data_IF_295512382856
#
_entry.id   IF_295512382856
#
_cell.length_a   1.000
_cell.length_b   1.000
_cell.length_c   1.000
_cell.angle_alpha   90.00
_cell.angle_beta   90.00
_cell.angle_gamma   90.00
#
_symmetry.space_group_name_H-M   'P 1'
#
loop_
_entity.id
_entity.type
_entity.pdbx_description
1 polymer ?
#
# COMPACT_ATOMS: atom_id res chain seq x y z
N UNK A 1 45.15 31.98 -0.83
CA UNK A 1 44.04 32.18 0.17
C UNK A 1 43.57 30.80 0.63
N UNK A 2 43.94 29.54 0.93
CA UNK A 2 43.80 28.52 1.26
C UNK A 2 42.84 28.28 2.69
N UNK A 3 41.28 28.47 2.83
CA UNK A 3 40.47 27.64 3.90
C UNK A 3 40.48 26.48 3.94
N UNK A 4 41.37 25.73 5.66
CA UNK A 4 41.31 25.03 5.80
C UNK A 4 40.40 24.09 5.95
N UNK A 5 40.13 22.59 5.32
CA UNK A 5 38.28 21.65 5.49
C UNK A 5 38.13 21.45 6.85
N UNK A 6 38.95 22.16 8.17
CA UNK A 6 38.78 22.53 9.54
C UNK A 6 37.64 22.84 9.71
N UNK A 7 37.41 24.30 9.17
CA UNK A 7 36.65 25.26 9.65
C UNK A 7 35.12 24.60 9.53
N UNK A 8 34.85 24.44 8.32
CA UNK A 8 33.48 23.43 7.85
C UNK A 8 32.51 22.58 9.47
N UNK A 9 33.70 21.87 9.62
CA UNK A 9 33.21 20.61 10.33
C UNK A 9 33.05 21.41 11.79
N UNK A 10 33.27 22.50 12.41
CA UNK A 10 33.18 23.12 13.32
C UNK A 10 31.87 23.95 13.45
N UNK A 11 31.38 24.45 11.82
CA UNK A 11 30.37 25.44 11.78
C UNK A 11 28.84 24.41 11.66
N UNK A 12 29.49 23.07 11.00
CA UNK A 12 28.33 21.91 10.86
C UNK A 12 27.82 21.63 11.99
N UNK A 13 28.88 21.19 13.01
CA UNK A 13 28.78 20.89 14.28
C UNK A 13 27.98 21.82 15.00
N UNK A 14 28.10 22.57 15.67
CA UNK A 14 27.74 24.40 15.84
C UNK A 14 25.85 24.18 15.49
N UNK A 15 25.81 24.03 13.92
CA UNK A 15 24.40 24.47 13.40
C UNK A 15 23.54 23.31 13.80
N UNK A 16 23.54 21.88 14.10
CA UNK A 16 23.29 20.41 14.21
C UNK A 16 23.40 20.58 15.90
N UNK A 17 24.35 21.33 16.80
CA UNK A 17 23.65 21.66 18.22
C UNK A 17 22.79 22.33 18.53
N UNK A 18 22.63 23.82 18.03
CA UNK A 18 21.68 24.63 17.82
C UNK A 18 20.17 24.72 17.26
N UNK A 19 20.10 24.06 16.56
CA UNK A 19 19.11 23.49 15.72
C UNK A 19 18.35 21.94 17.03
N UNK A 20 18.90 21.18 17.47
CA UNK A 20 18.88 20.33 18.47
C UNK A 20 18.37 20.62 19.98
N UNK A 21 19.36 21.84 20.50
CA UNK A 21 18.74 22.68 21.61
C UNK A 21 17.53 23.53 21.59
N UNK A 22 17.53 23.97 20.08
CA UNK A 22 15.79 25.15 20.19
C UNK A 22 14.58 24.37 19.98
N UNK A 23 15.21 22.60 19.39
CA UNK A 23 13.87 21.77 19.76
C UNK A 23 13.38 21.46 20.83
N UNK A 24 14.83 21.09 21.77
CA UNK A 24 14.49 20.71 22.83
C UNK A 24 13.71 21.82 23.87
N UNK A 25 14.38 23.01 23.86
CA UNK A 25 13.72 24.38 24.49
C UNK A 25 12.08 24.41 24.39
N UNK A 26 11.77 23.90 23.20
CA UNK A 26 10.49 23.79 22.61
C UNK A 26 9.61 22.82 23.66
N UNK A 27 10.14 21.93 23.10
CA UNK A 27 9.51 20.01 24.11
C UNK A 27 9.63 20.72 25.61
N UNK A 28 10.18 21.33 26.23
CA UNK A 28 10.66 21.33 27.27
C UNK A 28 9.59 22.71 27.96
N UNK A 29 9.09 23.42 27.11
CA UNK A 29 8.18 24.83 27.43
C UNK A 29 7.03 24.37 27.37
N UNK A 30 6.54 23.89 26.39
CA UNK A 30 4.94 22.91 25.87
C UNK A 30 5.13 21.87 26.81
N UNK A 31 5.68 21.39 27.31
CA UNK A 31 5.77 20.23 29.00
C UNK A 31 4.80 20.62 30.21
N UNK A 32 5.46 21.79 30.55
CA UNK A 32 5.54 22.98 31.41
C UNK A 32 3.58 23.20 30.89
N UNK A 33 3.38 24.15 29.64
CA UNK A 33 2.02 24.17 29.51
C UNK A 33 0.67 23.18 29.98
N UNK A 34 1.22 21.87 29.34
CA UNK A 34 0.36 20.98 29.54
C UNK A 34 0.14 20.90 31.29
N UNK A 35 0.79 20.95 31.77
CA UNK A 35 0.84 20.89 33.29
C UNK A 35 -0.22 21.52 34.09
N UNK A 36 -0.62 23.11 32.94
CA UNK A 36 -1.78 24.12 33.52
C UNK A 36 -3.38 23.69 33.40
N UNK A 37 -3.25 23.32 32.91
CA UNK A 37 -5.03 22.71 32.03
C UNK A 37 -5.47 21.60 32.34
N UNK A 38 -5.02 20.75 33.60
CA UNK A 38 -5.87 19.34 34.25
C UNK A 38 -6.82 19.92 35.52
N UNK A 39 -7.53 20.80 34.77
CA UNK A 39 -9.39 21.09 35.20
C UNK A 39 -9.87 21.65 34.41
N UNK A 40 -10.41 20.68 34.03
CA UNK A 40 -12.13 20.18 33.53
C UNK A 40 -12.35 18.92 32.70
N UNK A 41 -12.99 17.94 33.52
CA UNK A 41 -13.51 16.97 33.35
C UNK A 41 -14.92 16.98 32.41
N UNK A 42 -15.12 15.45 31.64
CA UNK A 42 -16.16 15.46 30.77
C UNK A 42 -16.05 16.20 29.30
N UNK A 43 -15.64 14.98 28.29
CA UNK A 43 -16.30 15.46 27.00
C UNK A 43 -15.48 14.74 25.84
N UNK A 44 -15.13 12.65 26.46
CA UNK A 44 -14.62 11.89 25.75
C UNK A 44 -15.90 11.17 24.57
N UNK A 45 -15.72 12.16 23.28
CA UNK A 45 -16.69 11.58 22.49
C UNK A 45 -16.02 12.39 20.85
N UNK A 46 -15.64 13.43 20.63
CA UNK A 46 -15.38 14.38 19.02
C UNK A 46 -14.00 14.84 19.36
N UNK A 47 -12.84 14.27 20.08
CA UNK A 47 -11.36 14.61 20.11
C UNK A 47 -10.80 14.22 18.87
N UNK A 48 -10.95 12.93 18.09
CA UNK A 48 -9.95 12.72 17.45
C UNK A 48 -10.05 13.31 16.21
N UNK A 49 -11.03 13.91 15.33
CA UNK A 49 -10.79 14.85 14.32
C UNK A 49 -10.28 16.30 14.51
N UNK A 50 -10.67 16.93 15.47
CA UNK A 50 -10.00 18.25 16.50
C UNK A 50 -8.79 18.24 16.23
N UNK A 51 -8.04 16.97 17.18
CA UNK A 51 -6.80 16.68 17.26
C UNK A 51 -5.90 16.79 16.07
N UNK A 52 -6.37 15.96 15.02
CA UNK A 52 -6.09 16.03 13.59
C UNK A 52 -5.40 16.93 13.19
N UNK A 53 -6.84 17.56 12.88
CA UNK A 53 -7.00 18.98 12.32
C UNK A 53 -5.94 19.81 12.96
N UNK A 54 -6.03 20.07 14.20
CA UNK A 54 -5.27 21.09 15.61
C UNK A 54 -3.82 20.92 14.85
N UNK A 55 -3.39 19.67 14.80
CA UNK A 55 -2.17 19.18 14.55
C UNK A 55 -1.57 19.43 13.04
N UNK A 56 -2.40 19.86 12.35
CA UNK A 56 -2.32 20.04 10.72
C UNK A 56 -2.27 22.07 10.39
N UNK A 57 -3.36 22.35 11.36
CA UNK A 57 -3.10 23.58 11.30
C UNK A 57 -2.39 24.28 12.50
N UNK A 58 -1.34 23.57 13.17
CA UNK A 58 -0.15 24.29 13.78
C UNK A 58 1.33 23.69 13.49
N UNK A 59 1.16 23.05 13.03
CA UNK A 59 2.91 22.29 12.46
C UNK A 59 3.53 22.79 11.39
N UNK A 60 2.42 24.13 10.65
CA UNK A 60 3.38 24.41 9.08
C UNK A 60 3.82 26.24 9.09
N UNK A 61 4.97 26.03 10.49
CA UNK A 61 5.58 27.26 9.54
C UNK A 61 6.51 26.84 8.43
N UNK A 62 7.07 27.49 7.62
CA UNK A 62 7.99 27.56 6.24
C UNK A 62 9.20 26.93 6.39
N UNK A 63 9.70 26.03 5.94
CA UNK A 63 10.94 26.34 5.59
C UNK A 63 11.02 25.15 3.68
N UNK A 64 10.37 25.88 2.69
CA UNK A 64 10.46 24.52 1.56
C UNK A 64 11.88 24.81 0.56
N UNK A 65 12.64 24.09 1.64
CA UNK A 65 13.40 24.17 1.22
C UNK A 65 14.83 22.99 1.57
N UNK A 66 14.13 22.09 0.65
CA UNK A 66 14.91 20.56 0.97
C UNK A 66 14.25 19.26 0.17
N UNK A 67 14.12 18.64 -1.33
CA UNK A 67 13.59 18.04 -1.73
C UNK A 67 14.01 17.67 -3.64
N UNK A 68 15.59 17.68 -3.00
CA UNK A 68 16.26 17.06 -4.34
C UNK A 68 16.38 15.59 -4.22
N UNK A 69 15.83 14.74 -5.05
CA UNK A 69 16.08 13.41 -5.43
C UNK A 69 15.64 12.64 -4.50
N UNK A 70 14.51 12.39 -3.87
CA UNK A 70 14.03 11.41 -2.74
C UNK A 70 14.60 9.50 -3.47
N UNK A 71 15.58 9.21 -2.63
CA UNK A 71 15.84 7.63 -2.97
C UNK A 71 14.65 6.83 -3.03
N UNK A 72 14.65 5.47 -3.59
CA UNK A 72 13.56 4.73 -3.31
C UNK A 72 14.04 3.72 -1.40
N UNK A 73 13.03 4.22 -0.84
CA UNK A 73 13.16 3.30 0.05
C UNK A 73 13.15 2.28 0.37
N UNK A 74 14.16 1.48 0.59
CA UNK A 74 14.39 0.25 0.73
C UNK A 74 13.51 -0.54 1.58
N UNK A 75 13.07 -0.15 2.65
CA UNK A 75 12.62 -0.43 3.68
C UNK A 75 11.06 -1.23 3.23
N UNK A 76 9.96 0.27 2.49
CA UNK A 76 8.74 0.08 1.94
C UNK A 76 8.85 -0.85 0.33
N UNK A 77 10.03 -0.96 0.13
CA UNK A 77 10.19 -2.14 -0.82
C UNK A 77 9.97 -3.67 -0.51
N UNK A 78 10.71 -3.67 0.42
CA UNK A 78 10.80 -5.16 1.46
C UNK A 78 9.96 -5.29 1.79
N UNK A 79 9.09 -4.29 2.52
CA UNK A 79 7.72 -4.60 2.87
C UNK A 79 6.63 -4.92 1.90
N UNK A 80 6.43 -4.17 0.68
CA UNK A 80 5.61 -4.74 -0.79
C UNK A 80 5.92 -6.22 -1.29
N UNK A 81 7.18 -6.42 -0.75
CA UNK A 81 7.63 -8.02 -1.45
C UNK A 81 7.28 -8.94 -0.19
N UNK A 82 7.06 -8.21 1.15
CA UNK A 82 6.81 -9.20 1.93
C UNK A 82 4.87 -9.42 2.06
N UNK A 83 4.57 -8.30 1.99
CA UNK A 83 2.99 -8.24 1.70
C UNK A 83 2.41 -8.67 0.60
N UNK A 84 2.65 -8.65 -0.36
CA UNK A 84 2.45 -9.51 -1.93
C UNK A 84 2.83 -10.83 -1.25
N UNK A 85 3.79 -11.61 -0.61
CA UNK A 85 3.89 -13.05 -0.09
C UNK A 85 2.96 -13.53 0.68
N UNK A 86 2.67 -12.39 1.64
CA UNK A 86 1.33 -12.67 3.00
C UNK A 86 -0.09 -13.12 2.01
N UNK A 87 -0.37 -12.42 1.16
CA UNK A 87 -1.56 -12.58 0.46
C UNK A 87 -1.49 -14.41 -0.31
N UNK A 88 -0.53 -14.21 -1.41
CA UNK A 88 -0.07 -15.64 -1.18
C UNK A 88 -0.48 -16.02 -0.90
N UNK A 89 0.33 -16.69 0.58
CA UNK A 89 0.38 -17.31 1.64
C UNK A 89 -1.67 -17.74 1.91
N UNK A 90 -2.34 -16.46 2.21
CA UNK A 90 -3.54 -16.41 2.27
C UNK A 90 -4.54 -17.06 1.10
N UNK A 91 -4.02 -17.40 0.10
CA UNK A 91 -5.03 -17.45 -1.09
C UNK A 91 -4.72 -18.88 -1.22
N UNK A 92 -3.43 -19.28 -0.91
CA UNK A 92 -2.86 -20.78 -1.34
C UNK A 92 -3.73 -21.26 0.06
N UNK A 93 -3.48 -20.87 1.60
CA UNK A 93 -4.46 -21.47 2.64
C UNK A 93 -5.92 -21.66 2.23
N UNK A 94 -6.66 -20.39 1.33
CA UNK A 94 -7.99 -20.45 1.32
C UNK A 94 -8.36 -21.73 0.39
N UNK A 95 -7.18 -21.83 -0.54
CA UNK A 95 -7.71 -22.95 -1.21
C UNK A 95 -7.46 -24.47 -0.69
N UNK A 96 -6.13 -24.76 0.11
CA UNK A 96 -6.42 -25.71 0.93
C UNK A 96 -7.15 -25.88 2.02
N UNK A 97 -8.17 -25.10 2.23
CA UNK A 97 -9.12 -25.16 3.00
C UNK A 97 -10.33 -26.03 2.34
N UNK A 98 -10.75 -25.11 0.87
CA UNK A 98 -11.36 -25.42 -0.32
C UNK A 98 -11.08 -27.00 -0.26
N UNK A 99 -9.89 -27.32 -0.79
CA UNK A 99 -9.64 -28.23 -1.78
C UNK A 99 -9.21 -29.51 -1.02
N UNK A 100 -8.71 -29.49 0.14
CA UNK A 100 -8.04 -30.62 0.75
C UNK A 100 -8.58 -30.42 2.60
N UNK A 101 -9.68 -29.80 2.60
CA UNK A 101 -10.17 -29.70 3.95
C UNK A 101 -8.91 -29.18 4.99
N UNK A 102 -8.05 -28.28 4.90
CA UNK A 102 -6.81 -27.98 5.59
C UNK A 102 -6.51 -26.74 6.26
N UNK A 103 -6.92 -25.95 6.76
CA UNK A 103 -7.07 -24.83 7.59
C UNK A 103 -6.04 -24.53 8.25
N UNK A 104 -5.12 -23.09 7.59
CA UNK A 104 -4.10 -22.32 8.45
C UNK A 104 -4.56 -21.30 8.82
N UNK A 105 -3.59 -20.34 9.45
CA UNK A 105 -4.08 -18.93 9.74
C UNK A 105 -4.21 -17.94 8.74
N UNK A 106 -5.11 -17.14 9.15
CA UNK A 106 -5.95 -16.30 7.86
C UNK A 106 -4.31 -14.71 7.96
N UNK A 107 -3.87 -14.96 8.64
CA UNK A 107 -2.44 -13.84 8.79
C UNK A 107 -1.94 -13.36 7.39
N UNK A 108 -2.34 -13.96 6.38
CA UNK A 108 -1.52 -13.70 5.34
C UNK A 108 -2.93 -12.49 4.42
N UNK A 109 -4.24 -12.43 4.93
CA UNK A 109 -5.04 -11.22 5.08
C UNK A 109 -4.60 -10.05 4.91
N UNK A 110 -3.45 -9.72 6.15
CA UNK A 110 -3.02 -8.83 6.37
C UNK A 110 -2.22 -7.70 5.41
N UNK A 111 -1.57 -8.51 4.56
CA UNK A 111 -0.48 -7.96 3.25
C UNK A 111 -1.35 -7.05 2.75
N UNK A 112 -2.98 -7.01 2.23
CA UNK A 112 -3.47 -6.07 1.86
C UNK A 112 -3.70 -4.85 2.35
N UNK A 113 -4.04 -5.07 3.92
CA UNK A 113 -3.91 -3.52 5.05
C UNK A 113 -2.67 -2.69 4.47
N UNK A 114 -1.72 -4.00 4.79
CA UNK A 114 -0.03 -3.42 4.69
C UNK A 114 -0.18 -2.21 3.09
N UNK A 115 -0.96 -3.28 2.18
CA UNK A 115 -0.65 -2.04 0.75
C UNK A 115 -1.32 -1.08 0.78
N UNK A 116 -2.19 -0.87 1.27
CA UNK A 116 -3.33 0.26 1.76
C UNK A 116 -2.71 1.45 2.23
N UNK A 117 -1.93 1.07 3.45
CA UNK A 117 -1.19 2.29 3.96
C UNK A 117 0.08 2.80 3.45
N UNK A 118 0.96 1.66 2.61
CA UNK A 118 2.17 1.79 1.53
C UNK A 118 1.54 2.60 0.87
N UNK A 119 0.20 2.28 -0.05
CA UNK A 119 -0.07 3.09 -1.11
C UNK A 119 -0.29 4.71 -0.76
N UNK A 120 -1.13 5.34 0.24
CA UNK A 120 -1.34 6.07 1.03
C UNK A 120 0.56 7.02 1.68
N UNK A 121 0.97 6.19 2.11
CA UNK A 121 2.50 6.91 2.68
C UNK A 121 2.96 7.11 1.47
N UNK A 122 3.39 6.53 -0.04
CA UNK A 122 4.08 6.47 -0.91
C UNK A 122 3.25 7.64 -1.80
N UNK A 123 2.25 8.00 -1.90
CA UNK A 123 1.25 9.22 -2.76
C UNK A 123 1.74 10.11 -1.90
N UNK A 124 1.33 10.46 -0.45
CA UNK A 124 1.88 11.34 0.33
C UNK A 124 3.61 11.84 -0.08
N UNK A 125 4.26 10.86 0.65
CA UNK A 125 5.61 11.27 0.54
C UNK A 125 6.82 11.70 -0.96
N UNK A 126 6.09 11.09 -2.21
CA UNK A 126 6.47 10.76 -3.48
C UNK A 126 5.87 12.35 -4.15
N UNK A 127 4.88 12.76 -3.63
CA UNK A 127 4.39 13.64 -4.55
C UNK A 127 4.82 15.16 -4.01
N UNK A 128 5.11 15.72 -4.76
CA UNK A 128 5.75 17.19 -4.18
C UNK A 128 4.99 18.04 -4.71
N UNK A 129 5.00 19.70 -4.48
CA UNK A 129 3.88 20.38 -4.70
C UNK A 129 3.80 21.49 -6.50
N UNK A 130 4.68 20.53 -6.99
CA UNK A 130 4.49 21.26 -8.60
C UNK A 130 4.30 19.70 -9.46
N UNK A 131 3.21 18.65 -8.94
CA UNK A 131 2.82 17.82 -9.80
C UNK A 131 1.32 18.18 -10.24
N UNK A 132 1.20 18.31 -10.92
CA UNK A 132 -0.31 18.32 -11.73
C UNK A 132 -1.07 16.87 -11.65
N UNK A 133 -2.21 17.29 -11.13
CA UNK A 133 -3.11 16.24 -11.13
C UNK A 133 -2.85 15.24 -12.74
N UNK A 134 -3.17 15.80 -13.54
CA UNK A 134 -3.57 15.03 -14.77
C UNK A 134 -2.18 14.55 -14.86
N UNK A 135 -1.05 14.92 -14.60
CA UNK A 135 0.50 14.12 -14.72
C UNK A 135 0.85 13.01 -13.42
N UNK A 136 0.22 13.27 -12.25
CA UNK A 136 -0.51 12.01 -11.15
C UNK A 136 -1.27 10.88 -12.08
N UNK A 137 -2.45 11.37 -11.89
CA UNK A 137 -3.23 10.25 -13.00
C UNK A 137 -2.71 9.51 -13.96
N UNK A 138 -1.99 9.95 -15.02
CA UNK A 138 -1.63 9.38 -15.71
C UNK A 138 -0.15 8.78 -15.26
N UNK A 139 0.63 8.89 -14.65
CA UNK A 139 1.98 8.10 -14.32
C UNK A 139 0.68 6.71 -13.27
N UNK A 140 -0.11 6.91 -12.99
CA UNK A 140 -0.61 5.50 -11.74
C UNK A 140 -1.14 4.84 -12.86
N UNK A 141 -2.01 5.05 -14.23
CA UNK A 141 -2.50 4.62 -15.01
C UNK A 141 -1.60 3.68 -15.40
N UNK A 142 -0.56 4.72 -16.18
CA UNK A 142 0.75 4.00 -16.87
C UNK A 142 1.31 3.10 -15.61
N UNK A 143 1.38 2.79 -14.41
CA UNK A 143 1.47 1.05 -13.65
C UNK A 143 1.04 0.48 -13.11
N UNK A 144 -0.27 0.91 -13.00
CA UNK A 144 -1.53 -0.01 -12.91
C UNK A 144 -1.89 -0.90 -14.14
N UNK A 145 -2.32 -0.06 -15.05
CA UNK A 145 -3.91 -0.51 -15.87
C UNK A 145 -3.33 -1.43 -16.59
N UNK A 146 -2.01 -1.39 -17.40
CA UNK A 146 -1.71 -2.02 -18.55
C UNK A 146 -1.58 -3.60 -18.14
N UNK A 147 -1.27 -4.12 -17.18
CA UNK A 147 -0.60 -5.05 -16.74
C UNK A 147 -1.98 -5.85 -16.24
N UNK A 148 -2.71 -4.94 -15.23
CA UNK A 148 -3.87 -5.59 -14.78
C UNK A 148 -5.02 -5.71 -16.24
N UNK A 149 -5.03 -5.15 -16.80
CA UNK A 149 -6.10 -5.57 -18.04
C UNK A 149 -5.19 -6.73 -18.83
N UNK A 150 -4.15 -7.15 -18.99
CA UNK A 150 -2.96 -7.73 -19.74
C UNK A 150 -3.49 -9.09 -18.51
N UNK A 151 -3.37 -9.25 -17.58
CA UNK A 151 -3.79 -10.35 -16.84
C UNK A 151 -5.34 -10.60 -16.64
N UNK A 152 -6.42 -9.99 -16.33
CA UNK A 152 -7.38 -10.23 -16.72
C UNK A 152 -8.35 -10.92 -17.76
N UNK A 153 -7.63 -10.19 -18.93
CA UNK A 153 -8.04 -10.46 -20.13
C UNK A 153 -7.37 -11.65 -20.67
N UNK A 154 -6.04 -12.01 -19.98
CA UNK A 154 -5.47 -13.53 -19.99
C UNK A 154 -6.08 -14.70 -19.64
N UNK A 155 -6.74 -14.32 -17.89
CA UNK A 155 -7.68 -15.04 -17.50
C UNK A 155 -9.01 -15.55 -17.95
N UNK A 156 -9.46 -14.36 -18.18
CA UNK A 156 -10.91 -14.13 -18.92
C UNK A 156 -10.95 -15.10 -20.56
N UNK A 157 -10.03 -15.04 -20.99
CA UNK A 157 -9.49 -15.82 -22.22
C UNK A 157 -9.56 -17.51 -22.08
N UNK A 158 -8.77 -17.67 -20.75
CA UNK A 158 -8.22 -18.72 -20.84
C UNK A 158 -9.92 -19.56 -20.56
N UNK A 159 -10.78 -18.87 -19.83
CA UNK A 159 -11.90 -19.63 -19.45
C UNK A 159 -12.78 -20.02 -21.09
N UNK A 160 -12.56 -19.24 -21.53
CA UNK A 160 -13.02 -19.03 -23.49
C UNK A 160 -12.49 -20.31 -24.25
N UNK A 161 -11.49 -20.55 -24.04
CA UNK A 161 -10.71 -21.36 -24.70
C UNK A 161 -11.01 -22.72 -23.84
N UNK A 162 -10.22 -23.30 -22.85
CA UNK A 162 -10.31 -23.85 -21.88
C UNK A 162 -12.06 -24.54 -21.18
N UNK A 163 -13.04 -24.44 -21.61
CA UNK A 163 -14.27 -24.09 -21.41
C UNK A 163 -14.34 -25.67 -20.82
N UNK A 164 -15.35 -24.98 -19.16
CA UNK A 164 -15.30 -26.09 -18.14
C UNK A 164 -17.19 -25.89 -17.86
N UNK A 165 -17.72 -27.04 -17.45
CA UNK A 165 -18.85 -26.46 -16.93
C UNK A 165 -19.32 -25.26 -16.13
N UNK A 166 -18.47 -24.65 -15.81
CA UNK A 166 -19.17 -23.57 -15.32
C UNK A 166 -19.35 -22.20 -16.07
N UNK A 167 -20.32 -21.80 -15.92
CA UNK A 167 -20.71 -20.58 -16.94
C UNK A 167 -20.16 -19.38 -17.17
N UNK A 168 -19.85 -19.17 -18.20
CA UNK A 168 -18.89 -17.97 -19.29
C UNK A 168 -19.53 -16.59 -18.07
N UNK A 169 -18.99 -15.86 -17.08
CA UNK A 169 -19.47 -14.78 -16.86
C UNK A 169 -20.05 -13.62 -17.92
N UNK A 170 -20.98 -12.75 -17.71
CA UNK A 170 -21.31 -11.91 -18.48
C UNK A 170 -19.89 -11.08 -19.18
N UNK A 171 -20.13 -10.67 -20.38
CA UNK A 171 -19.46 -9.62 -20.79
C UNK A 171 -19.70 -8.42 -19.89
N UNK A 172 -20.59 -7.72 -19.48
CA UNK A 172 -20.87 -6.43 -18.30
C UNK A 172 -19.88 -6.52 -17.26
N UNK A 173 -19.92 -7.68 -16.44
CA UNK A 173 -18.60 -8.27 -15.27
C UNK A 173 -16.85 -7.96 -16.13
N UNK A 174 -16.93 -8.37 -17.08
CA UNK A 174 -15.16 -8.02 -18.24
C UNK A 174 -15.00 -6.53 -17.87
N UNK A 175 -16.35 -5.91 -18.66
CA UNK A 175 -16.15 -4.64 -18.55
C UNK A 175 -15.76 -3.68 -17.49
N UNK A 176 -16.96 -3.90 -16.33
CA UNK A 176 -16.94 -3.20 -15.00
C UNK A 176 -15.62 -3.76 -14.41
N UNK A 177 -14.86 -4.95 -14.22
CA UNK A 177 -13.40 -5.06 -13.85
C UNK A 177 -12.15 -4.23 -14.27
N UNK A 178 -12.04 -4.23 -15.60
CA UNK A 178 -11.33 -3.60 -16.42
C UNK A 178 -11.28 -1.67 -16.61
N UNK A 179 -12.73 -1.73 -15.81
CA UNK A 179 -13.00 -0.20 -15.55
C UNK A 179 -12.90 0.45 -14.17
N UNK A 180 -12.46 -0.52 -13.13
CA UNK A 180 -12.52 -0.98 -11.75
C UNK A 180 -13.70 -0.29 -11.40
N UNK A 181 -14.70 -0.66 -12.30
CA UNK A 181 -16.13 -1.08 -10.91
C UNK A 181 -16.00 -1.74 -10.38
N UNK A 182 -17.12 -1.69 -9.01
CA UNK A 182 -16.96 -2.73 -7.91
C UNK A 182 -18.58 -3.38 -8.50
N UNK A 183 -18.39 -4.56 -8.59
CA UNK A 183 -19.62 -5.41 -8.92
C UNK A 183 -19.87 -6.70 -8.08
N UNK A 184 -21.21 -7.14 -8.08
CA UNK A 184 -21.25 -8.58 -8.21
C UNK A 184 -20.53 -9.92 -9.02
N UNK A 185 -19.87 -10.40 -8.22
CA UNK A 185 -19.14 -11.27 -9.33
C UNK A 185 -20.42 -12.37 -9.96
N UNK A 186 -20.52 -12.43 -11.08
CA UNK A 186 -21.07 -13.72 -11.42
C UNK A 186 -21.13 -15.11 -11.27
N UNK A 187 -19.61 -15.53 -10.43
CA UNK A 187 -19.52 -16.51 -10.49
C UNK A 187 -19.28 -17.06 -8.62
N UNK A 188 -18.92 -15.89 -8.21
CA UNK A 188 -18.80 -16.14 -6.60
C UNK A 188 -19.81 -15.64 -5.50
N UNK A 189 -20.36 -14.28 -6.01
CA UNK A 189 -21.63 -13.50 -5.61
C UNK A 189 -21.27 -12.70 -4.76
N UNK A 190 -19.73 -12.29 -4.75
CA UNK A 190 -19.10 -11.41 -3.49
C UNK A 190 -18.89 -10.48 -4.57
N UNK A 191 -18.56 -9.06 -3.63
CA UNK A 191 -18.15 -8.13 -4.57
C UNK A 191 -16.24 -8.37 -4.92
N UNK A 192 -16.59 -8.79 -6.07
CA UNK A 192 -15.16 -8.96 -6.86
C UNK A 192 -14.92 -8.75 -8.17
N UNK A 193 -14.21 -8.15 -8.92
CA UNK A 193 -13.81 -8.08 -10.14
C UNK A 193 -13.44 -9.29 -10.33
N UNK A 194 -13.50 -10.32 -12.06
CA UNK A 194 -13.28 -11.10 -12.57
C UNK A 194 -11.77 -11.81 -11.97
N UNK A 195 -10.62 -11.10 -11.93
CA UNK A 195 -9.47 -11.12 -11.29
C UNK A 195 -10.00 -10.90 -9.75
N UNK A 196 -9.83 -11.53 -8.83
CA UNK A 196 -10.09 -11.57 -7.29
C UNK A 196 -8.97 -10.07 -6.85
N UNK A 197 -8.01 -10.38 -6.84
CA UNK A 197 -6.97 -9.42 -7.09
C UNK A 197 -7.48 -7.93 -6.79
N UNK A 198 -8.32 -7.71 -8.33
CA UNK A 198 -8.60 -6.53 -8.47
C UNK A 198 -9.28 -5.83 -7.71
N UNK A 199 -10.39 -6.41 -6.52
CA UNK A 199 -10.79 -6.02 -5.71
C UNK A 199 -10.45 -4.64 -4.72
N UNK A 200 -9.32 -4.69 -4.59
CA UNK A 200 -7.99 -3.98 -3.93
C UNK A 200 -7.94 -2.79 -5.09
N UNK A 201 -7.71 -3.36 -6.09
CA UNK A 201 -7.50 -2.08 -7.42
C UNK A 201 -8.36 -1.30 -7.16
N UNK A 202 -10.00 -1.66 -7.11
CA UNK A 202 -10.77 -0.74 -7.10
C UNK A 202 -10.84 0.66 -5.69
N UNK A 203 -10.21 0.27 -4.79
CA UNK A 203 -10.32 1.04 -3.94
C UNK A 203 -8.69 1.73 -4.06
N UNK A 204 -7.95 1.40 -4.64
CA UNK A 204 -6.64 2.13 -5.21
C UNK A 204 -6.65 3.49 -6.18
N UNK A 205 -7.62 3.37 -6.95
CA UNK A 205 -8.05 3.89 -8.17
C UNK A 205 -9.06 5.30 -7.95
N UNK A 206 -9.42 4.50 -6.80
CA UNK A 206 -10.62 6.06 -5.94
C UNK A 206 -9.83 6.18 -5.69
N UNK A 207 -8.84 6.31 -4.47
CA UNK A 207 -7.80 6.78 -3.63
C UNK A 207 -6.65 7.70 -4.60
N UNK A 208 -6.62 7.24 -5.76
CA UNK A 208 -5.95 8.19 -6.60
C UNK A 208 -6.61 9.31 -7.15
N UNK A 209 -7.82 9.00 -7.86
CA UNK A 209 -8.64 10.03 -8.15
C UNK A 209 -9.16 11.40 -6.94
N UNK A 210 -9.19 10.89 -5.58
CA UNK A 210 -9.61 11.82 -4.82
C UNK A 210 -8.68 12.58 -4.15
N UNK A 211 -6.99 11.67 -4.45
CA UNK A 211 -5.63 12.29 -3.68
C UNK A 211 -5.08 13.43 -4.97
N UNK A 212 -5.67 12.80 -6.43
CA UNK A 212 -5.37 14.24 -7.72
C UNK A 212 -6.31 15.24 -7.65
N UNK A 213 -7.06 15.41 -7.16
CA UNK A 213 -8.13 15.95 -6.64
C UNK A 213 -7.52 16.65 -5.79
N UNK A 214 -6.64 16.41 -4.37
CA UNK A 214 -5.93 17.18 -3.28
C UNK A 214 -5.08 17.88 -3.81
N UNK A 215 -4.51 17.22 -5.47
CA UNK A 215 -3.07 18.10 -5.89
C UNK A 215 -3.51 19.85 -6.43
N UNK A 216 -4.64 19.91 -6.17
CA UNK A 216 -5.16 20.97 -6.91
C UNK A 216 -5.03 22.28 -5.42
N UNK A 217 -4.94 21.71 -4.35
CA UNK A 217 -4.72 22.49 -3.09
C UNK A 217 -3.23 22.48 -2.78
N UNK A 218 -2.47 23.62 -1.64
CA UNK A 218 -1.75 23.52 -1.44
C UNK A 218 -1.43 22.69 -0.39
N UNK A 219 -0.54 22.34 0.00
CA UNK A 219 0.02 21.98 1.76
C UNK A 219 -0.39 21.49 2.74
N UNK A 220 -1.25 22.02 3.71
CA UNK A 220 -2.13 21.88 4.81
C UNK A 220 -3.23 21.62 4.22
N UNK A 221 -3.59 21.92 3.40
CA UNK A 221 -5.58 21.94 2.87
C UNK A 221 -5.36 20.47 1.91
N UNK A 222 -4.56 20.22 1.55
CA UNK A 222 -4.13 18.98 0.72
C UNK A 222 -4.45 17.82 1.36
N UNK A 223 -3.61 17.69 2.96
CA UNK A 223 -3.55 16.69 3.82
C UNK A 223 -5.64 16.88 4.35
N UNK A 224 -5.67 17.65 4.60
CA UNK A 224 -7.47 18.26 5.66
C UNK A 224 -8.37 17.65 4.34
N UNK A 225 -8.03 17.96 3.08
CA UNK A 225 -8.87 17.56 2.06
C UNK A 225 -9.39 15.60 1.70
N UNK A 226 -8.00 15.02 2.32
CA UNK A 226 -7.61 13.87 1.85
C UNK A 226 -8.51 13.09 3.10
N UNK A 227 -8.14 13.89 4.64
CA UNK A 227 -8.57 13.36 5.47
C UNK A 227 -10.25 13.71 5.77
N UNK A 228 -10.62 14.63 5.25
CA UNK A 228 -11.64 14.87 5.61
C UNK A 228 -12.69 14.10 4.51
N UNK A 229 -12.81 13.98 3.05
CA UNK A 229 -13.25 13.12 2.44
C UNK A 229 -13.17 11.78 2.81
N UNK A 230 -12.29 10.98 2.80
CA UNK A 230 -12.12 10.07 3.18
C UNK A 230 -13.00 9.48 4.36
N UNK A 231 -12.58 10.34 5.12
CA UNK A 231 -13.77 9.98 6.68
C UNK A 231 -15.36 10.23 6.59
N UNK A 232 -15.58 11.74 5.97
CA UNK A 232 -17.01 11.52 5.59
C UNK A 232 -17.29 10.41 4.95
N UNK A 233 -16.62 9.88 3.80
CA UNK A 233 -17.00 8.81 3.17
C UNK A 233 -17.60 7.30 4.12
N UNK A 234 -17.10 7.37 4.64
CA UNK A 234 -16.83 6.23 6.01
C UNK A 234 -17.96 6.13 6.67
N UNK A 235 -17.86 7.43 7.02
CA UNK A 235 -19.09 7.98 8.37
C UNK A 235 -20.61 8.02 7.67
N UNK A 236 -20.48 8.60 5.95
CA UNK A 236 -21.99 8.11 4.62
C UNK A 236 -21.90 6.41 5.12
N UNK A 237 -21.23 5.77 5.15
CA UNK A 237 -21.49 4.48 5.24
C UNK A 237 -22.18 3.67 6.20
N UNK A 238 -21.37 3.95 7.64
CA UNK A 238 -21.92 4.17 8.37
C UNK A 238 -23.62 3.93 8.93
N UNK A 239 -23.90 5.53 8.49
CA UNK A 239 -25.38 5.91 8.52
C UNK A 239 -26.25 5.29 7.57
N UNK A 240 -25.93 5.22 6.34
CA UNK A 240 -26.65 4.80 5.38
C UNK A 240 -26.30 3.16 4.76
N UNK A 241 -27.07 2.38 4.87
CA UNK A 241 -27.00 0.92 4.75
C UNK A 241 -27.27 0.91 3.02
N UNK A 242 -26.20 0.49 2.52
CA UNK A 242 -26.68 0.34 1.03
C UNK A 242 -26.38 -1.35 0.54
N UNK A 243 -27.29 -1.80 -0.73
CA UNK A 243 -27.00 -3.15 -1.34
C UNK A 243 -26.16 -3.08 -2.66
N UNK A 244 -26.05 -2.14 -2.90
CA UNK A 244 -24.92 -1.14 -4.23
C UNK A 244 -23.70 -1.69 -3.79
N UNK A 245 -23.32 -2.33 -4.76
CA UNK A 245 -21.10 -2.75 -4.83
C UNK A 245 -20.51 -1.54 -4.45
N UNK A 246 -20.92 -0.23 -5.40
CA UNK A 246 -19.86 0.71 -5.38
C UNK A 246 -20.23 1.70 -3.88
N UNK A 247 -21.53 1.80 -3.43
CA UNK A 247 -21.87 2.45 -2.23
C UNK A 247 -20.66 1.55 -1.27
N UNK A 248 -21.07 0.08 -1.06
CA UNK A 248 -20.21 -0.73 -0.18
C UNK A 248 -19.16 -0.20 -0.06
N UNK A 249 -18.41 -0.54 -1.02
CA UNK A 249 -16.91 -0.57 -1.33
C UNK A 249 -16.45 0.97 -1.44
N UNK A 250 -16.84 2.03 -1.79
CA UNK A 250 -16.31 3.10 -1.81
C UNK A 250 -16.72 4.07 -0.58
N UNK A 251 -17.32 3.34 0.50
CA UNK A 251 -17.79 3.77 1.63
C UNK A 251 -16.92 2.97 3.24
N UNK A 252 -16.55 2.35 2.63
CA UNK A 252 -16.16 1.10 3.50
C UNK A 252 -14.84 1.92 4.35
N UNK A 253 -14.34 1.18 5.54
CA UNK A 253 -13.26 1.65 6.67
C UNK A 253 -11.82 1.71 5.87
N UNK A 254 -11.46 0.41 5.14
CA UNK A 254 -10.69 0.14 4.47
C UNK A 254 -10.09 1.52 3.86
N UNK A 255 -10.38 2.64 3.68
CA UNK A 255 -10.64 3.84 3.07
C UNK A 255 -9.55 4.93 4.37
N UNK A 256 -9.60 4.42 5.27
CA UNK A 256 -8.99 4.84 6.62
C UNK A 256 -7.57 4.54 6.46
N UNK A 257 -7.17 3.29 6.04
CA UNK A 257 -5.69 2.94 5.80
C UNK A 257 -5.21 3.95 5.17
N UNK A 258 -5.80 3.73 4.09
CA UNK A 258 -5.15 5.09 2.90
C UNK A 258 -5.02 6.60 3.44
N UNK A 259 -5.54 7.04 4.38
CA UNK A 259 -5.79 8.28 5.15
C UNK A 259 -4.09 8.46 6.41
N UNK A 260 -4.35 7.07 6.55
CA UNK A 260 -3.36 6.45 7.95
C UNK A 260 -2.27 6.75 7.34
N UNK A 261 -1.51 6.27 6.23
CA UNK A 261 -0.78 6.00 5.27
C UNK A 261 -0.34 7.24 4.79
N UNK A 262 -1.16 7.83 4.33
CA UNK A 262 -0.74 9.80 4.27
C UNK A 262 -0.52 10.04 5.23
N UNK A 263 -1.07 9.81 6.53
CA UNK A 263 -0.41 10.83 8.61
C UNK A 263 0.71 10.02 8.15
N UNK A 264 1.12 8.94 8.11
CA UNK A 264 2.56 8.44 8.13
C UNK A 264 3.80 8.93 7.45
N UNK A 265 3.03 9.56 6.16
CA UNK A 265 3.78 10.04 5.12
C UNK A 265 4.24 11.46 5.79
N UNK A 266 3.48 12.43 6.16
CA UNK A 266 3.69 13.70 7.25
C UNK A 266 3.92 13.42 8.24
N UNK A 267 4.13 12.59 8.91
CA UNK A 267 5.21 12.35 10.24
C UNK A 267 6.36 11.93 9.66
N UNK A 268 6.93 11.18 8.52
CA UNK A 268 8.18 11.45 7.85
C UNK A 268 8.67 12.59 7.19
N UNK A 269 8.09 13.18 6.55
CA UNK A 269 8.67 14.62 5.97
C UNK A 269 9.03 15.54 7.51
N UNK A 270 8.20 15.33 8.44
CA UNK A 270 8.79 16.00 9.55
C UNK A 270 9.79 15.35 10.60
N UNK A 271 10.22 14.50 10.15
CA UNK A 271 11.02 13.90 11.22
C UNK A 271 10.71 13.23 12.18
N UNK A 272 9.42 13.36 12.07
CA UNK A 272 8.93 12.74 13.74
C UNK A 272 8.72 11.54 14.19
N UNK A 273 9.12 10.36 13.06
CA UNK A 273 9.41 8.40 13.09
C UNK A 273 10.37 8.38 14.35
N UNK A 274 10.18 7.49 15.49
CA UNK A 274 10.61 6.89 16.42
C UNK A 274 12.18 6.80 15.36
N UNK A 275 12.86 6.36 16.90
CA UNK A 275 14.39 6.22 16.52
C UNK A 275 14.36 4.67 16.10
N UNK A 276 15.14 4.30 15.41
CA UNK A 276 15.17 2.67 14.21
C UNK A 276 15.17 1.66 15.81
N UNK A 277 15.51 1.72 16.85
CA UNK A 277 15.05 0.56 17.79
C UNK A 277 13.83 0.18 18.62
N UNK A 278 12.89 1.77 18.22
CA UNK A 278 11.60 1.50 18.43
C UNK A 278 10.79 1.18 17.42
N UNK A 279 11.43 1.46 16.14
CA UNK A 279 10.82 0.61 14.64
C UNK A 279 10.77 -0.99 15.27
N UNK A 280 11.39 -1.59 15.74
CA UNK A 280 11.56 -3.04 15.69
C UNK A 280 10.22 -3.13 16.86
N UNK A 281 10.05 -2.60 17.71
CA UNK A 281 8.97 -2.88 18.97
C UNK A 281 7.69 -2.40 18.02
N UNK A 282 7.94 -1.58 17.39
CA UNK A 282 6.17 -1.50 16.24
C UNK A 282 6.04 -2.58 15.79
N UNK A 283 7.45 -2.96 14.85
CA UNK A 283 6.97 -4.32 13.84
C UNK A 283 6.61 -5.73 14.76
N UNK A 284 7.03 -6.00 15.78
CA UNK A 284 6.89 -6.61 17.05
C UNK A 284 5.52 -6.52 17.58
N UNK A 285 5.34 -5.51 17.59
CA UNK A 285 4.38 -5.40 18.47
C UNK A 285 3.13 -5.50 17.57
N UNK A 286 3.18 -4.83 16.17
CA UNK A 286 2.15 -5.19 14.72
C UNK A 286 1.46 -6.37 14.67
N UNK A 287 3.19 -7.33 14.43
CA UNK A 287 2.60 -8.92 14.05
C UNK A 287 2.23 -9.35 15.68
N UNK A 288 2.34 -9.15 16.73
CA UNK A 288 1.69 -10.02 18.07
C UNK A 288 -0.01 -9.07 18.11
N UNK A 289 0.03 -8.24 17.59
CA UNK A 289 -1.34 -7.74 17.15
C UNK A 289 -2.14 -8.27 16.06
N UNK A 290 -1.53 -8.74 15.07
CA UNK A 290 -1.88 -9.68 13.57
C UNK A 290 -2.62 -10.90 14.67
N UNK A 291 -1.32 -11.45 15.06
CA UNK A 291 -1.59 -13.11 15.73
C UNK A 291 -2.60 -12.82 16.79
N UNK A 292 -3.04 -11.99 17.85
CA UNK A 292 -3.58 -12.26 18.54
C UNK A 292 -5.41 -11.44 17.88
N UNK A 293 -5.41 -10.94 17.07
CA UNK A 293 -6.89 -10.56 16.68
C UNK A 293 -7.51 -11.84 16.15
N UNK A 294 -6.84 -12.66 15.72
CA UNK A 294 -7.80 -14.41 15.89
C UNK A 294 -8.05 -14.22 14.43
N UNK A 295 -8.91 -15.45 14.59
CA UNK A 295 -9.50 -15.83 13.03
C UNK A 295 -10.85 -14.81 12.36
N UNK A 296 -10.57 -13.44 12.56
CA UNK A 296 -12.14 -12.51 12.49
C UNK A 296 -12.05 -13.20 10.95
N UNK A 297 -13.13 -12.66 10.46
CA UNK A 297 -12.85 -13.31 8.90
C UNK A 297 -12.18 -11.89 7.79
N UNK A 298 -11.64 -12.68 7.09
CA UNK A 298 -10.72 -11.69 6.56
C UNK A 298 -11.59 -11.01 5.04
N UNK A 299 -12.96 -11.44 4.96
CA UNK A 299 -14.56 -10.75 4.13
C UNK A 299 -14.74 -9.28 4.82
N UNK A 300 -14.55 -9.76 6.04
CA UNK A 300 -15.24 -8.45 6.77
C UNK A 300 -14.32 -6.92 6.19
N UNK A 301 -15.70 -5.84 5.86
CA UNK A 301 -15.26 -4.67 5.37
C UNK A 301 -15.72 -3.58 6.83
N UNK A 302 -16.10 -4.33 7.88
CA UNK A 302 -16.05 -3.14 8.97
C UNK A 302 -14.89 -2.46 9.21
N UNK A 303 -15.73 -1.74 10.49
CA UNK A 303 -14.55 -1.01 11.45
C UNK A 303 -14.06 -1.75 12.52
N UNK A 304 -14.00 -2.85 12.58
CA UNK A 304 -13.32 -4.55 13.17
C UNK A 304 -12.70 -4.30 12.16
N UNK A 305 -12.23 -4.76 11.19
CA UNK A 305 -10.75 -5.21 9.91
C UNK A 305 -9.92 -3.69 9.80
N UNK A 306 -10.27 -2.68 9.88
CA UNK A 306 -9.77 -1.45 10.11
C UNK A 306 -9.06 -1.97 12.12
N UNK A 307 -9.27 -1.65 12.88
CA UNK A 307 -8.42 -1.63 14.63
C UNK A 307 -7.85 -3.36 14.51
N UNK A 308 -8.00 -4.29 13.85
CA UNK A 308 -8.10 -5.75 13.90
C UNK A 308 -6.51 -5.98 12.75
N UNK A 309 -6.60 -5.63 11.21
CA UNK A 309 -5.88 -5.23 10.20
C UNK A 309 -4.95 -4.60 10.32
N UNK A 310 -5.99 -3.17 10.22
CA UNK A 310 -5.46 -1.75 9.48
C UNK A 310 -4.79 -1.49 10.57
N UNK A 311 -4.64 -1.19 11.63
CA UNK A 311 -3.89 -0.22 12.79
C UNK A 311 -2.58 -0.93 13.14
N UNK A 312 -2.69 -2.61 13.29
CA UNK A 312 -1.26 -3.14 13.46
C UNK A 312 -0.69 -2.40 11.88
N UNK A 313 -1.38 -2.97 10.83
CA UNK A 313 -0.42 -2.80 9.42
C UNK A 313 -0.04 -1.27 9.30
N UNK A 314 -0.61 -0.20 9.91
CA UNK A 314 0.28 1.01 10.26
C UNK A 314 1.58 0.92 11.27
N UNK A 315 1.13 0.06 12.88
CA UNK A 315 2.63 -0.08 13.52
C UNK A 315 3.82 -0.61 12.67
N UNK A 316 3.73 -1.40 11.48
CA UNK A 316 4.29 -2.02 10.52
C UNK A 316 5.25 -1.55 9.73
N UNK A 317 3.96 -0.85 8.90
CA UNK A 317 4.88 0.44 8.06
C UNK A 317 5.68 1.59 8.87
N UNK A 318 4.84 1.87 9.71
CA UNK A 318 5.89 3.08 10.69
C UNK A 318 6.97 2.51 11.23
N UNK A 319 6.91 1.25 11.98
CA UNK A 319 8.51 0.24 11.84
C UNK A 319 9.33 0.19 11.12
N UNK A 320 9.01 -0.24 9.97
CA UNK A 320 9.87 -0.31 8.63
C UNK A 320 10.21 0.98 7.94
N UNK A 321 9.69 2.17 7.99
CA UNK A 321 10.28 3.08 7.55
C UNK A 321 11.20 3.86 8.79
N UNK A 322 10.83 3.50 10.30
CA UNK A 322 11.85 4.10 11.42
C UNK A 322 12.83 3.73 11.26
N UNK A 323 13.03 2.32 10.46
CA UNK A 323 14.08 1.28 10.22
C UNK A 323 15.49 1.53 8.77
N UNK A 324 14.49 2.50 7.98
CA UNK A 324 15.19 2.72 6.71
C UNK A 324 16.49 3.60 7.00
N UNK A 325 16.98 3.92 8.23
CA UNK A 325 18.69 4.27 8.55
C UNK A 325 19.23 3.35 8.90
N UNK A 326 18.75 1.90 8.94
CA UNK A 326 19.98 0.85 9.21
C UNK A 326 19.50 -0.03 8.24
N UNK A 327 18.27 0.13 7.31
CA UNK A 327 18.53 -0.92 6.11
C UNK A 327 19.19 -1.09 5.53
N UNK A 328 20.03 -2.45 5.22
CA UNK A 328 20.63 -3.01 4.52
C UNK A 328 20.25 -3.45 3.04
N UNK A 329 21.06 -3.40 2.22
CA UNK A 329 20.98 -3.96 0.73
C UNK A 329 20.52 -4.84 1.06
N UNK A 330 19.61 -5.70 0.03
CA UNK A 330 18.67 -7.32 -0.01
C UNK A 330 18.90 -7.35 -1.16
N UNK A 331 19.22 -8.43 -2.06
CA UNK A 331 18.96 -7.94 -3.64
C UNK A 331 17.42 -9.23 -3.78
N UNK A 332 17.40 -9.93 -2.60
CA UNK A 332 16.00 -10.85 -2.88
C UNK A 332 14.67 -9.84 -2.13
N UNK A 333 15.10 -9.15 -0.98
CA UNK A 333 13.81 -8.41 -1.29
C UNK A 333 13.20 -7.29 -1.32
N UNK A 334 14.37 -6.47 -2.42
CA UNK A 334 14.19 -5.65 -3.35
C UNK A 334 13.84 -6.05 -4.32
N UNK A 335 14.05 -7.31 -5.09
CA UNK A 335 13.50 -8.27 -6.01
C UNK A 335 12.21 -8.57 -6.13
N UNK A 336 11.69 -9.10 -4.70
CA UNK A 336 10.53 -9.38 -4.53
C UNK A 336 9.85 -8.05 -4.26
N UNK A 337 9.89 -6.93 -3.76
CA UNK A 337 9.18 -5.82 -3.53
C UNK A 337 9.16 -4.70 -5.10
N UNK A 338 10.44 -5.28 -6.09
CA UNK A 338 10.29 -4.86 -7.48
C UNK A 338 8.84 -5.06 -7.98
N UNK A 339 9.07 -7.47 -7.58
CA UNK A 339 7.73 -7.52 -8.42
C UNK A 339 6.68 -7.94 -8.02
N UNK A 340 6.62 -6.66 -6.70
CA UNK A 340 5.14 -7.23 -6.00
C UNK A 340 3.75 -6.74 -6.78
N UNK A 341 3.76 -6.34 -7.60
CA UNK A 341 2.57 -6.61 -8.50
C UNK A 341 2.39 -7.18 -9.44
N UNK A 342 3.35 -7.39 -10.14
CA UNK A 342 3.14 -9.22 -10.60
C UNK A 342 2.67 -9.95 -9.68
N UNK A 343 3.56 -10.29 -9.02
CA UNK A 343 3.08 -11.42 -7.74
C UNK A 343 1.50 -11.38 -7.64
N UNK A 344 1.51 -10.27 -7.04
CA UNK A 344 0.00 -9.79 -6.53
C UNK A 344 -0.95 -10.03 -7.48
N UNK A 345 -0.80 -9.88 -8.93
CA UNK A 345 -1.88 -10.38 -10.04
C UNK A 345 -1.48 -11.88 -10.29
N UNK A 346 -0.35 -12.05 -10.74
CA UNK A 346 -0.69 -13.54 -11.39
C UNK A 346 -0.26 -14.83 -10.23
N UNK A 347 -0.68 -14.55 -9.12
CA UNK A 347 -0.53 -15.39 -7.68
C UNK A 347 -1.94 -16.16 -7.78
N UNK A 348 -3.16 -15.85 -8.08
CA UNK A 348 -4.46 -16.70 -8.94
C UNK A 348 -4.33 -17.66 -9.65
N UNK A 349 -3.83 -17.14 -10.57
CA UNK A 349 -3.37 -18.30 -12.21
C UNK A 349 -2.38 -19.18 -11.49
N UNK A 350 -1.30 -18.90 -10.74
CA UNK A 350 -0.17 -20.19 -10.37
C UNK A 350 -1.09 -20.79 -9.35
N UNK A 351 -1.51 -20.14 -8.51
CA UNK A 351 -1.98 -21.30 -7.77
C UNK A 351 -3.34 -22.03 -8.14
N UNK A 352 -3.96 -21.52 -9.06
CA UNK A 352 -5.15 -22.57 -9.82
C UNK A 352 -4.52 -23.50 -10.68
N UNK A 353 -3.32 -22.92 -11.60
CA UNK A 353 -2.28 -23.95 -12.18
C UNK A 353 -1.48 -25.16 -11.35
N UNK A 354 -1.23 -24.92 -10.18
CA UNK A 354 -0.93 -26.19 -9.42
C UNK A 354 -2.06 -26.85 -8.92
N UNK A 355 -3.14 -26.06 -8.60
CA UNK A 355 -4.17 -26.93 -8.27
C UNK A 355 -4.50 -27.74 -9.32
N UNK A 356 -4.72 -27.62 -10.23
CA UNK A 356 -4.89 -28.26 -11.59
C UNK A 356 -3.61 -29.31 -11.68
N UNK A 357 -2.75 -29.46 -11.54
CA UNK A 357 -1.75 -30.31 -11.70
C UNK A 357 -1.77 -31.60 -10.38
N UNK A 358 -1.68 -31.20 -8.75
CA UNK A 358 -2.28 -31.96 -8.31
C UNK A 358 -3.48 -32.95 -8.62
N UNK A 359 -4.72 -32.34 -8.90
CA UNK A 359 -5.73 -33.08 -9.69
C UNK A 359 -5.39 -34.05 -10.25
N UNK A 360 -4.70 -33.42 -11.27
CA UNK A 360 -4.01 -34.28 -12.84
C UNK A 360 -2.93 -35.57 -12.64
N UNK A 361 -2.69 -35.39 -11.08
CA UNK A 361 -1.52 -36.37 -10.67
C UNK A 361 -2.29 -37.30 -9.74
N UNK A 362 -3.29 -37.05 -9.72
CA UNK A 362 -4.63 -38.02 -8.61
C UNK A 362 -3.70 -37.60 -7.09
N UNK A 363 -3.26 -36.79 -6.94
CA UNK A 363 -2.50 -36.66 -5.44
C UNK A 363 -3.33 -36.13 -4.58
N UNK A 364 -4.67 -34.96 -4.65
CA UNK A 364 -5.58 -34.82 -3.63
C UNK A 364 -6.09 -35.25 -2.15
N UNK A 365 -6.15 -36.47 -2.20
CA UNK A 365 -6.11 -37.23 -1.07
C UNK A 365 -5.40 -37.40 -0.02
N UNK A 366 -3.36 -37.20 -0.50
CA UNK A 366 -2.83 -37.20 0.70
C UNK A 366 -2.70 -36.30 1.55
N UNK A 367 -2.23 -36.67 2.64
CA UNK A 367 -2.52 -35.47 3.58
C UNK A 367 -1.21 -34.64 3.61
N UNK A 368 -0.17 -35.20 2.91
CA UNK A 368 1.17 -34.21 3.19
C UNK A 368 0.88 -32.92 1.69
N UNK A 369 -0.10 -33.27 0.95
CA UNK A 369 -0.66 -32.49 -0.70
C UNK A 369 -0.88 -31.03 0.18
N UNK A 370 -1.34 -30.44 1.29
CA UNK A 370 -1.81 -29.25 1.56
C UNK A 370 -0.53 -28.39 1.92
N UNK A 371 0.06 -29.13 2.77
CA UNK A 371 1.76 -27.96 3.24
C UNK A 371 2.48 -28.04 1.46
N UNK A 372 2.29 -28.90 0.87
CA UNK A 372 3.42 -28.86 -0.38
C UNK A 372 2.37 -27.76 -1.03
N UNK A 373 1.29 -27.96 -1.22
CA UNK A 373 0.47 -27.28 -2.02
C UNK A 373 0.88 -25.94 -1.50
N UNK A 374 1.14 -25.61 -0.55
CA UNK A 374 1.48 -23.58 0.81
C UNK A 374 2.78 -23.47 -0.07
N UNK A 375 4.00 -24.75 0.36
CA UNK A 375 4.93 -24.03 -0.22
C UNK A 375 4.90 -24.15 -1.65
N UNK A 376 4.75 -24.78 -2.35
CA UNK A 376 5.16 -24.45 -3.77
C UNK A 376 4.06 -23.65 -4.27
N UNK A 377 2.67 -23.26 -3.68
CA UNK A 377 2.16 -22.05 -4.06
C UNK A 377 2.99 -20.81 -3.73
N UNK A 378 3.67 -20.82 -2.90
CA UNK A 378 4.35 -19.62 -2.54
C UNK A 378 5.60 -19.65 -3.30
N UNK A 379 6.29 -20.09 -3.40
CA UNK A 379 7.37 -20.42 -3.99
C UNK A 379 7.05 -20.12 -5.39
N UNK A 380 5.94 -20.57 -5.88
CA UNK A 380 5.65 -20.79 -7.70
C UNK A 380 4.99 -19.85 -7.84
N UNK A 381 4.69 -18.67 -7.22
CA UNK A 381 4.08 -17.80 -7.36
C UNK A 381 5.10 -16.65 -7.40
N UNK A 382 5.85 -16.59 -6.42
CA UNK A 382 7.15 -15.61 -6.21
C UNK A 382 8.10 -15.62 -7.83
N UNK A 383 8.13 -16.72 -8.04
CA UNK A 383 9.01 -17.04 -9.66
C UNK A 383 8.15 -16.20 -10.89
N UNK A 384 6.90 -17.09 -11.02
CA UNK A 384 5.97 -16.61 -11.67
C UNK A 384 5.97 -14.83 -12.00
N UNK A 385 5.63 -14.65 -10.97
CA UNK A 385 5.41 -13.24 -10.58
C UNK A 385 6.77 -12.25 -10.93
N UNK A 386 7.61 -12.98 -10.70
CA UNK A 386 9.55 -12.28 -11.23
C UNK A 386 9.71 -12.48 -12.18
N UNK A 387 9.37 -13.64 -12.88
CA UNK A 387 9.22 -13.61 -14.16
C UNK A 387 7.80 -12.54 -15.47
N UNK A 388 6.78 -12.52 -14.61
CA UNK A 388 5.73 -11.77 -15.12
C UNK A 388 6.58 -10.26 -15.24
N UNK A 389 6.99 -10.10 -14.00
CA UNK A 389 7.77 -8.83 -13.96
C UNK A 389 8.58 -8.28 -15.00
N UNK A 390 9.49 -9.42 -15.48
CA UNK A 390 10.57 -8.59 -16.18
C UNK A 390 10.35 -8.85 -17.47
N UNK A 391 9.27 -10.14 -18.06
CA UNK A 391 8.38 -10.02 -19.32
C UNK A 391 7.32 -9.39 -19.69
N UNK A 392 6.66 -8.82 -19.01
CA UNK A 392 5.47 -8.11 -19.27
C UNK A 392 5.41 -6.62 -18.27
N UNK A 393 5.42 -6.69 -17.30
CA UNK A 393 5.41 -5.38 -16.07
C UNK A 393 6.11 -4.48 -16.65
N UNK A 394 7.99 -4.83 -16.73
CA UNK A 394 8.85 -3.73 -16.74
C UNK A 394 8.81 -3.37 -18.57
N UNK A 395 8.60 -3.84 -19.77
CA UNK A 395 8.35 -3.83 -21.11
C UNK A 395 7.21 -2.85 -20.98
N UNK A 396 5.81 -3.50 -20.21
CA UNK A 396 4.49 -2.37 -20.80
C UNK A 396 4.75 -0.86 -20.00
N UNK A 397 5.37 -0.81 -18.74
CA UNK A 397 5.77 0.23 -18.21
C UNK A 397 6.43 1.00 -19.19
N UNK A 398 7.67 0.85 -19.62
CA UNK A 398 9.05 1.06 -19.93
C UNK A 398 8.08 1.74 -21.52
N UNK A 399 7.56 1.20 -22.14
CA UNK A 399 6.72 1.54 -23.43
C UNK A 399 5.77 2.65 -23.06
N UNK A 400 4.56 2.42 -22.03
CA UNK A 400 3.82 3.62 -22.18
C UNK A 400 4.21 4.92 -21.28
N UNK A 401 5.59 4.41 -20.27
CA UNK A 401 6.01 6.16 -19.87
C UNK A 401 6.69 6.83 -21.15
N UNK A 402 7.33 6.11 -22.55
CA UNK A 402 7.86 6.72 -23.62
C UNK A 402 6.52 7.04 -24.32
N UNK A 403 5.60 6.65 -24.44
CA UNK A 403 4.78 7.62 -24.97
C UNK A 403 4.04 8.58 -24.42
N UNK A 404 4.15 8.62 -23.02
CA UNK A 404 3.87 9.83 -21.98
C UNK A 404 4.43 10.94 -22.01
N UNK A 405 5.87 10.62 -22.15
CA UNK A 405 7.37 11.72 -22.21
C UNK A 405 7.31 11.88 -23.76
N UNK A 406 7.07 11.75 -24.70
CA UNK A 406 6.93 11.89 -25.84
C UNK A 406 6.04 13.13 -26.52
N UNK A 407 4.72 13.36 -25.87
CA UNK A 407 3.73 14.09 -25.13
C UNK A 407 3.73 15.10 -24.61
N UNK A 408 5.06 15.56 -23.50
CA UNK A 408 4.67 16.36 -22.64
C UNK A 408 6.06 17.74 -23.09
N UNK A 409 5.44 18.65 -22.83
CA UNK A 409 6.62 19.38 -22.97
C UNK A 409 7.97 18.92 -21.89
N UNK A 410 9.06 19.06 -22.66
CA UNK A 410 10.08 18.82 -21.78
C UNK A 410 10.35 19.20 -20.68
N UNK A 411 10.21 18.09 -19.32
CA UNK A 411 10.05 18.10 -18.29
C UNK A 411 11.35 17.33 -17.72
N UNK A 412 12.39 18.27 -16.99
CA UNK A 412 13.91 17.52 -16.95
C UNK A 412 13.72 16.97 -14.78
N UNK A 413 13.02 16.10 -14.51
CA UNK A 413 13.01 15.53 -12.89
C UNK A 413 13.09 14.13 -13.47
N UNK A 414 14.27 13.79 -12.39
CA UNK A 414 14.03 12.23 -12.54
C UNK A 414 13.11 11.51 -11.57
N UNK A 415 12.52 10.85 -12.25
CA UNK A 415 11.73 9.65 -11.67
C UNK A 415 11.90 8.81 -9.90
N UNK A 416 11.54 9.04 -9.18
CA UNK A 416 11.91 8.31 -8.04
C UNK A 416 11.92 6.42 -8.03
N UNK A 417 11.50 6.34 -8.89
CA UNK A 417 11.17 5.04 -9.60
C UNK A 417 12.27 4.21 -10.87
N UNK A 418 13.04 5.21 -10.95
CA UNK A 418 13.88 4.56 -11.86
C UNK A 418 14.60 3.75 -11.17
N UNK A 419 14.60 2.69 -12.04
CA UNK A 419 15.35 1.66 -11.82
C UNK A 419 17.26 2.01 -12.51
N UNK A 420 18.22 1.74 -11.12
CA UNK A 420 19.67 2.41 -11.97
C UNK A 420 19.63 1.97 -13.65
N UNK A 421 19.98 2.56 -14.28
CA UNK A 421 20.49 2.29 -16.09
C UNK A 421 21.66 1.54 -15.45
N UNK A 422 21.68 -0.01 -15.99
CA UNK A 422 22.61 -0.83 -16.32
C UNK A 422 23.15 -0.08 -17.17
N UNK A 423 24.05 1.01 -17.32
CA UNK A 423 25.28 1.63 -18.85
C UNK A 423 26.11 1.88 -17.71
N UNK A 424 27.16 0.47 -17.25
CA UNK A 424 28.53 0.38 -17.06
C UNK A 424 28.76 -0.04 -17.92
N UNK A 425 29.60 0.66 -19.08
CA UNK A 425 30.40 0.17 -19.99
C UNK A 425 31.20 -1.18 -19.87
#
# INVERSE_FOLDING_TARGET
MMVSASDWSHRLCSFKQVSVDANRFMVERYARQFRVNEGLGHHVRFIGCNFLIFFMLRVYPLSMTQLEVQPQLSSIQYLRGIAAMMVVFFHANGMTAEYFGSTWSPLGAAGVDIFFVISGFIMWVTTGARRTPASFIQHRIVRVVPLYWCVTLALFSSWVIFRNSTPLPPLENLLKSLLFIPHISARTGQIEPLLIAGWTLNFEMFFYAIFALSLLLSGRYRAILVFSVLTSLVMIGQVFSSSNPVMITYTSPLLLEFALGCLLGLIYQYQLLPRPSLGVTLCILGVVLLCVAGTDSAADLSFRRLLYWGAPSVLIVAGFVSLEPTARDNRLLSLLGAASYSIYLTHSLSLAALKSLVFALGLQNYQFVPSIFVVAGFVGSAVIGICAYHLLERPLLSFFKRLVSRNAPSWSGNDPISTPSNTTR
#
